data_IF_526291548469
#
_entry.id   IF_526291548469
#
_cell.length_a   1.000
_cell.length_b   1.000
_cell.length_c   1.000
_cell.angle_alpha   90.00
_cell.angle_beta   90.00
_cell.angle_gamma   90.00
#
_symmetry.space_group_name_H-M   'P 1'
#
loop_
_entity.id
_entity.type
_entity.pdbx_description
1 polymer ?
#
# COMPACT_ATOMS: atom_id res chain seq x y z
N UNK A 1 6.71 -17.96 2.29
CA UNK A 1 5.44 -17.40 1.97
C UNK A 1 4.63 -18.03 0.80
N UNK A 2 4.98 -17.98 -0.40
CA UNK A 2 4.43 -18.72 -1.89
C UNK A 2 4.78 -20.37 -2.11
N UNK A 3 6.62 -20.73 -1.14
CA UNK A 3 6.68 -21.82 -0.75
C UNK A 3 5.44 -23.22 -0.51
N UNK A 4 5.09 -22.54 1.00
CA UNK A 4 4.25 -22.79 2.05
C UNK A 4 2.34 -23.46 1.31
N UNK A 5 2.50 -21.88 0.22
CA UNK A 5 0.97 -22.15 -0.08
C UNK A 5 1.39 -21.37 -1.38
N UNK A 6 1.32 -22.43 -2.78
CA UNK A 6 1.61 -22.43 -3.77
C UNK A 6 -0.35 -21.30 -5.13
N UNK A 7 -0.87 -21.86 -3.67
CA UNK A 7 -2.44 -20.92 -4.21
C UNK A 7 -2.77 -19.75 -3.70
N UNK A 8 -2.26 -19.24 -2.85
CA UNK A 8 -1.55 -17.96 -2.80
C UNK A 8 -1.66 -16.86 -3.58
N UNK A 9 -2.65 -15.81 -3.99
CA UNK A 9 -2.81 -15.00 -4.73
C UNK A 9 -2.04 -13.65 -4.75
N UNK A 10 -0.62 -13.37 -5.17
CA UNK A 10 -0.36 -12.01 -4.65
C UNK A 10 -0.72 -11.04 -6.13
N UNK A 11 -1.17 -10.12 -5.48
CA UNK A 11 -0.92 -8.51 -6.41
C UNK A 11 0.03 -7.30 -6.15
N UNK A 12 0.80 -7.42 -7.17
CA UNK A 12 1.70 -6.40 -6.78
C UNK A 12 1.12 -5.41 -8.20
N UNK A 13 1.21 -4.11 -7.27
CA UNK A 13 0.74 -2.70 -8.02
C UNK A 13 2.06 -1.46 -7.31
N UNK A 14 2.52 -0.08 -9.09
CA UNK A 14 2.88 0.79 -7.84
C UNK A 14 2.01 1.77 -7.64
N UNK A 15 2.49 2.62 -6.44
CA UNK A 15 1.12 3.42 -6.28
C UNK A 15 0.94 4.49 -7.50
N UNK A 16 1.66 5.19 -8.04
CA UNK A 16 1.59 5.42 -9.35
C UNK A 16 0.47 5.31 -10.22
N UNK A 17 0.68 3.78 -10.50
CA UNK A 17 -0.87 3.35 -11.18
C UNK A 17 -1.69 2.65 -10.42
N UNK A 18 -2.16 2.61 -9.62
CA UNK A 18 -2.70 2.44 -8.03
C UNK A 18 -3.48 3.52 -8.04
N UNK A 19 -2.91 4.75 -7.97
CA UNK A 19 -3.76 5.98 -7.91
C UNK A 19 -3.44 7.33 -9.05
N UNK A 20 -3.54 6.30 -10.35
CA UNK A 20 -3.84 7.67 -11.00
C UNK A 20 -5.10 7.76 -11.83
N UNK A 21 -6.03 7.03 -11.29
CA UNK A 21 -7.21 7.42 -11.30
C UNK A 21 -8.36 6.28 -10.16
N UNK A 22 -9.80 6.43 -10.05
CA UNK A 22 -10.83 5.82 -9.30
C UNK A 22 -10.80 4.59 -9.74
N UNK A 23 -10.93 4.35 -10.96
CA UNK A 23 -11.09 2.82 -11.70
C UNK A 23 -10.09 2.19 -10.97
N UNK A 24 -8.57 2.41 -11.47
CA UNK A 24 -7.69 1.58 -10.98
C UNK A 24 -7.83 0.73 -9.39
N UNK A 25 -8.02 1.63 -8.52
CA UNK A 25 -8.51 1.47 -6.99
C UNK A 25 -9.64 0.52 -6.98
N UNK A 26 -10.55 1.03 -7.56
CA UNK A 26 -12.01 0.12 -8.21
C UNK A 26 -11.34 -1.53 -8.48
N UNK A 27 -10.45 -1.52 -9.32
CA UNK A 27 -10.06 -2.77 -10.05
C UNK A 27 -9.48 -3.26 -8.74
N UNK A 28 -8.63 -3.25 -8.16
CA UNK A 28 -7.61 -3.83 -7.31
C UNK A 28 -8.86 -3.97 -6.22
N UNK A 29 -9.76 -2.91 -5.69
CA UNK A 29 -10.80 -3.60 -4.46
C UNK A 29 -11.76 -4.74 -5.09
N UNK A 30 -11.93 -4.82 -6.33
CA UNK A 30 -12.61 -6.35 -6.49
C UNK A 30 -11.95 -7.05 -7.21
N UNK A 31 -10.43 -7.56 -7.27
CA UNK A 31 -9.77 -8.56 -7.45
C UNK A 31 -9.60 -9.26 -6.28
N UNK A 32 -9.77 -10.58 -6.32
CA UNK A 32 -9.23 -11.70 -5.66
C UNK A 32 -7.88 -11.71 -4.68
N UNK A 33 -7.38 -11.50 -4.02
CA UNK A 33 -6.06 -11.66 -3.93
C UNK A 33 -5.96 -11.83 -2.35
N UNK A 34 -4.46 -12.53 -1.73
CA UNK A 34 -4.33 -13.01 -0.57
C UNK A 34 -3.23 -11.58 0.14
N UNK A 35 -2.12 -11.06 -0.81
CA UNK A 35 -1.60 -10.39 -0.50
C UNK A 35 -1.09 -8.74 -1.23
N UNK A 36 -1.77 -7.72 -0.91
CA UNK A 36 -1.60 -6.85 -1.83
C UNK A 36 0.10 -6.14 -1.53
N UNK A 37 1.07 -6.27 -2.30
CA UNK A 37 1.89 -5.36 -2.45
C UNK A 37 1.99 -3.71 -3.43
N UNK A 38 2.01 -2.74 -2.79
CA UNK A 38 2.08 -1.52 -3.29
C UNK A 38 3.47 -1.03 -3.10
N UNK A 39 4.35 -0.34 -4.23
CA UNK A 39 5.35 0.38 -4.14
C UNK A 39 5.34 1.67 -4.65
N UNK A 40 6.57 2.44 -4.07
CA UNK A 40 6.26 3.98 -4.03
C UNK A 40 5.58 5.09 -3.64
N UNK A 41 4.93 4.67 -1.83
CA UNK A 41 4.21 4.79 -1.20
C UNK A 41 3.71 6.56 -1.05
N UNK A 42 5.26 6.94 -1.44
CA UNK A 42 5.47 8.56 -1.47
C UNK A 42 4.77 9.03 -2.66
N UNK A 43 3.82 8.40 -3.39
CA UNK A 43 3.12 9.00 -5.07
C UNK A 43 2.04 9.54 -4.15
N UNK A 44 1.59 9.16 -2.77
CA UNK A 44 0.35 9.24 -2.17
C UNK A 44 0.26 10.98 -2.08
N UNK A 45 1.62 11.35 -1.74
CA UNK A 45 2.02 12.70 -1.19
C UNK A 45 1.53 13.92 -2.28
N UNK A 46 1.23 13.61 -3.67
CA UNK A 46 1.56 14.03 -4.33
C UNK A 46 0.14 13.89 -5.44
N UNK A 47 -0.94 13.34 -4.66
CA UNK A 47 -2.38 12.87 -5.43
C UNK A 47 -3.12 13.67 -4.31
N UNK A 48 -4.43 14.39 -5.00
CA UNK A 48 -5.27 14.88 -4.63
C UNK A 48 -6.41 14.35 -3.00
N UNK A 49 -7.08 14.78 -2.22
CA UNK A 49 -7.25 14.36 -1.08
C UNK A 49 -8.45 13.43 -1.34
N UNK A 50 -9.31 13.18 -2.62
CA UNK A 50 -10.42 12.71 -3.34
C UNK A 50 -9.78 11.35 -3.42
N UNK A 51 -8.47 10.91 -4.21
CA UNK A 51 -7.22 9.84 -4.66
C UNK A 51 -6.81 9.31 -2.97
N UNK A 52 -6.42 10.10 -1.99
CA UNK A 52 -5.80 9.68 -1.53
C UNK A 52 -6.84 8.97 0.15
N UNK A 53 -8.56 9.31 -0.47
CA UNK A 53 -9.75 9.01 0.87
C UNK A 53 -9.87 7.41 0.00
N UNK A 54 -10.13 7.24 -1.47
CA UNK A 54 -10.34 6.39 -2.39
C UNK A 54 -9.43 4.84 -1.72
N UNK A 55 -7.94 5.51 -1.83
CA UNK A 55 -6.56 5.09 -1.42
C UNK A 55 -7.20 4.39 0.23
N UNK A 56 -7.25 5.31 1.09
CA UNK A 56 -7.81 4.61 2.93
C UNK A 56 -9.08 3.76 2.58
N UNK A 57 -9.55 4.18 1.85
CA UNK A 57 -11.00 3.37 2.02
C UNK A 57 -10.79 1.82 1.33
N UNK A 58 -9.98 1.30 0.17
CA UNK A 58 -8.93 0.37 -0.84
C UNK A 58 -8.49 -0.34 0.54
N UNK A 59 -7.48 0.22 1.69
CA UNK A 59 -6.49 -0.38 2.31
C UNK A 59 -7.39 -0.56 3.63
N UNK A 60 -8.71 -0.29 4.10
CA UNK A 60 -9.58 -0.35 5.07
C UNK A 60 -10.09 -2.00 4.37
N UNK A 61 -11.18 -1.95 3.53
CA UNK A 61 -11.59 -2.65 3.20
C UNK A 61 -11.05 -4.11 2.73
N UNK A 62 -9.48 -4.09 2.36
CA UNK A 62 -8.64 -5.40 2.10
C UNK A 62 -7.80 -5.65 3.47
N UNK A 63 -7.73 -4.94 4.52
CA UNK A 63 -7.28 -5.26 6.17
C UNK A 63 -8.61 -5.79 6.57
N UNK A 64 -9.84 -5.20 6.71
CA UNK A 64 -11.35 -5.94 7.05
C UNK A 64 -11.23 -7.54 6.35
N UNK A 65 -11.04 -7.18 5.32
CA UNK A 65 -11.21 -9.37 4.70
C UNK A 65 -9.98 -9.89 4.55
N UNK A 66 -8.94 -9.42 6.49
CA UNK A 66 -7.67 -10.14 6.54
C UNK A 66 -6.92 -10.71 5.30
N UNK A 67 -6.44 -9.60 4.46
CA UNK A 67 -5.68 -9.93 3.41
C UNK A 67 -4.10 -8.98 3.79
N UNK A 68 -3.35 -9.79 3.60
CA UNK A 68 -1.60 -9.42 4.01
C UNK A 68 -1.97 -8.21 3.05
N UNK A 69 -1.31 -6.69 3.32
CA UNK A 69 -0.73 -5.69 2.66
C UNK A 69 1.17 -5.06 2.60
N UNK A 70 1.41 -4.93 2.06
CA UNK A 70 2.72 -4.60 2.06
C UNK A 70 2.86 -3.08 1.39
N UNK A 71 3.73 -2.40 1.86
CA UNK A 71 4.09 -0.97 0.98
C UNK A 71 5.53 -1.38 1.01
N UNK A 72 6.12 -0.37 0.23
CA UNK A 72 7.09 0.09 0.10
C UNK A 72 7.51 1.42 -0.57
N UNK A 73 8.38 2.08 0.08
CA UNK A 73 8.73 3.38 -0.21
C UNK A 73 10.13 4.12 0.29
N UNK A 74 10.42 4.94 -0.24
CA UNK A 74 12.35 5.65 0.01
C UNK A 74 11.97 6.32 1.36
N UNK A 75 10.92 6.30 1.94
CA UNK A 75 10.93 7.38 3.25
C UNK A 75 10.20 6.50 4.22
N UNK A 76 10.48 6.84 5.62
CA UNK A 76 9.83 6.59 6.61
C UNK A 76 8.12 6.98 6.55
N UNK A 77 6.95 6.66 7.67
CA UNK A 77 5.75 6.81 7.61
C UNK A 77 5.81 8.47 7.89
N UNK A 78 6.29 8.47 8.76
CA UNK A 78 6.56 9.70 9.60
C UNK A 78 7.05 11.36 8.79
N UNK A 79 8.05 10.58 7.42
CA UNK A 79 8.38 11.71 6.57
C UNK A 79 7.63 11.76 5.09
N UNK A 80 6.46 11.23 4.81
CA UNK A 80 5.94 11.32 3.66
C UNK A 80 4.82 12.65 3.91
N UNK A 81 4.91 13.81 3.28
CA UNK A 81 4.77 14.82 2.85
C UNK A 81 3.44 14.27 2.36
N UNK A 82 2.40 15.73 3.26
CA UNK A 82 1.36 16.14 1.82
C UNK A 82 0.33 14.73 1.96
N UNK A 83 0.32 13.24 2.90
CA UNK A 83 -0.69 12.59 3.15
C UNK A 83 -1.26 12.61 4.24
N UNK A 84 -2.16 12.30 4.15
CA UNK A 84 -3.40 12.52 5.22
C UNK A 84 -2.52 11.73 6.74
N UNK A 85 -2.93 12.66 7.74
CA UNK A 85 -2.39 11.71 8.79
C UNK A 85 -3.16 10.21 9.65
N UNK A 86 -4.29 10.21 9.27
CA UNK A 86 -4.67 8.72 9.42
C UNK A 86 -4.35 7.83 8.16
N UNK A 87 -3.72 8.11 7.34
CA UNK A 87 -2.65 6.68 6.62
C UNK A 87 -1.55 6.22 7.15
N UNK A 88 -1.24 7.83 7.91
CA UNK A 88 0.20 7.29 8.59
C UNK A 88 0.42 6.64 9.76
N UNK A 89 -0.87 6.96 10.81
CA UNK A 89 -1.22 5.82 11.28
C UNK A 89 -1.18 4.55 10.81
N UNK A 90 -1.75 4.06 9.97
CA UNK A 90 -2.39 2.99 9.93
C UNK A 90 -0.68 2.50 8.86
N UNK A 91 -0.14 3.41 8.50
CA UNK A 91 1.19 2.45 7.72
C UNK A 91 2.12 1.94 9.12
N UNK A 92 2.22 2.68 10.52
CA UNK A 92 2.48 2.72 11.77
C UNK A 92 1.72 1.42 12.33
N UNK A 93 0.46 0.31 12.02
CA UNK A 93 -0.41 -0.01 12.99
C UNK A 93 0.40 -1.66 12.46
N UNK A 94 1.38 -1.54 11.35
CA UNK A 94 1.73 -2.90 11.49
C UNK A 94 3.47 -2.91 11.77
N UNK A 95 4.37 -3.50 10.66
CA UNK A 95 5.62 -3.60 10.82
C UNK A 95 6.21 -2.99 10.00
N UNK A 96 6.98 -2.12 10.65
CA UNK A 96 8.32 -0.85 9.70
C UNK A 96 9.78 -1.47 9.52
N UNK A 97 9.98 -1.94 8.26
CA UNK A 97 11.32 -2.28 8.15
C UNK A 97 12.14 -1.31 7.57
N UNK A 98 12.86 -0.65 8.29
CA UNK A 98 13.85 0.39 7.48
C UNK A 98 15.18 -0.76 6.50
N UNK A 99 15.49 -0.60 5.48
CA UNK A 99 16.47 -1.29 4.23
C UNK A 99 17.70 -0.10 4.57
N UNK A 100 18.84 -0.40 5.28
CA UNK A 100 19.77 -0.36 4.95
C UNK A 100 20.72 -0.44 4.29
N UNK A 101 21.40 0.54 3.73
CA UNK A 101 22.67 0.18 2.51
C UNK A 101 23.70 -0.85 3.08
N UNK A 102 24.16 -1.98 2.66
CA UNK A 102 25.37 -2.93 3.54
C UNK A 102 26.46 -1.82 3.10
N UNK A 103 26.94 -0.99 3.92
CA UNK A 103 28.32 -0.66 3.64
C UNK A 103 29.41 -1.38 3.51
N UNK A 104 29.44 -1.12 2.46
CA UNK A 104 30.59 -2.27 1.76
C UNK A 104 32.31 -2.45 2.12
#
# INVERSE_FOLDING_TARGET
MLENNPEKRVKYISAENLLENELEIQKVRSEEFDLLIVDDIQVLGEKDDMIQEKFFNLFNSQHIKNKQIVLSGDSEPDQLKNVQSRLIVRFKWGMTACLTSLEK
#
